data_IF_555666366157
#
_entry.id   IF_555666366157
#
_cell.length_a   1.000
_cell.length_b   1.000
_cell.length_c   1.000
_cell.angle_alpha   90.00
_cell.angle_beta   90.00
_cell.angle_gamma   90.00
#
_symmetry.space_group_name_H-M   'P 1'
#
loop_
_entity.id
_entity.type
_entity.pdbx_description
1 polymer ?
#
# COMPACT_ATOMS: atom_id res chain seq x y z
N UNK A 1 38.74 -44.56 3.99
CA UNK A 1 36.75 -44.33 3.01
C UNK A 1 36.78 -42.96 3.76
N UNK A 2 36.94 -41.93 3.10
CA UNK A 2 35.60 -41.26 3.40
C UNK A 2 36.65 -39.50 1.82
N UNK A 3 36.19 -39.71 0.91
CA UNK A 3 36.61 -38.84 -0.05
C UNK A 3 35.57 -38.22 -0.76
N UNK A 4 34.94 -36.93 -0.53
CA UNK A 4 33.90 -36.81 -1.29
C UNK A 4 34.60 -35.29 -1.87
N UNK A 5 34.69 -34.91 -2.78
CA UNK A 5 34.51 -33.94 -3.11
C UNK A 5 33.28 -33.60 -3.79
N UNK A 6 32.87 -32.37 -3.72
CA UNK A 6 32.47 -31.30 -5.08
C UNK A 6 31.91 -30.41 -4.90
N UNK A 7 32.99 -29.21 -5.88
CA UNK A 7 32.85 -27.99 -5.67
C UNK A 7 31.09 -27.75 -6.25
N UNK A 8 30.49 -26.55 -6.49
CA UNK A 8 29.32 -26.09 -7.25
C UNK A 8 29.43 -24.62 -7.30
N UNK A 9 30.13 -23.80 -8.12
CA UNK A 9 29.74 -22.55 -8.57
C UNK A 9 28.07 -22.41 -9.34
N UNK A 10 27.12 -22.02 -8.94
CA UNK A 10 26.41 -21.13 -10.01
C UNK A 10 26.14 -19.63 -9.51
N UNK A 11 26.92 -18.52 -10.47
CA UNK A 11 27.05 -17.20 -10.45
C UNK A 11 25.31 -17.14 -11.00
N UNK A 12 24.45 -16.25 -9.89
CA UNK A 12 23.68 -15.42 -10.84
C UNK A 12 24.08 -13.87 -11.17
N UNK A 13 24.26 -13.69 -12.38
CA UNK A 13 24.79 -12.77 -12.70
C UNK A 13 23.08 -12.41 -13.75
N UNK A 14 22.10 -11.12 -13.20
CA UNK A 14 21.65 -11.10 -13.94
C UNK A 14 21.29 -9.88 -13.84
N UNK A 15 22.08 -8.84 -14.61
CA UNK A 15 21.54 -7.37 -14.77
C UNK A 15 20.75 -7.29 -15.54
N UNK A 16 20.00 -6.14 -15.57
CA UNK A 16 18.50 -5.56 -16.39
C UNK A 16 18.53 -4.26 -16.51
N UNK A 17 19.32 -3.49 -17.64
CA UNK A 17 19.49 -1.91 -17.46
C UNK A 17 18.13 -1.98 -17.91
N UNK A 18 17.55 -0.59 -17.47
CA UNK A 18 16.36 0.05 -18.18
C UNK A 18 15.38 0.30 -16.86
N UNK A 19 14.50 1.82 -16.66
CA UNK A 19 15.21 3.01 -17.29
C UNK A 19 14.42 4.18 -16.53
N UNK A 20 14.72 5.49 -17.27
CA UNK A 20 14.32 6.51 -16.46
C UNK A 20 13.03 6.91 -17.11
N UNK A 21 11.85 7.00 -16.29
CA UNK A 21 11.09 7.50 -16.93
C UNK A 21 9.23 6.18 -16.91
N UNK A 22 8.86 5.34 -15.86
CA UNK A 22 7.88 4.52 -15.71
C UNK A 22 6.80 5.45 -14.85
N UNK A 23 5.76 5.46 -15.53
CA UNK A 23 4.10 5.84 -15.06
C UNK A 23 4.48 4.96 -13.88
N UNK A 24 4.53 5.36 -12.80
CA UNK A 24 4.49 4.31 -11.63
C UNK A 24 2.72 3.86 -11.28
N UNK A 25 2.48 3.17 -12.00
CA UNK A 25 1.29 2.60 -11.32
C UNK A 25 1.98 2.08 -10.01
N UNK A 26 0.59 1.70 -8.91
CA UNK A 26 0.50 1.72 -7.71
C UNK A 26 0.84 0.31 -7.53
N UNK A 27 2.09 -0.24 -7.18
CA UNK A 27 2.66 -1.77 -7.29
C UNK A 27 2.03 -2.41 -5.88
N UNK A 28 1.31 -3.02 -5.48
CA UNK A 28 0.73 -3.73 -4.37
C UNK A 28 2.25 -4.41 -3.99
N UNK A 29 3.17 -4.15 -2.78
CA UNK A 29 3.53 -4.67 -1.71
C UNK A 29 3.53 -5.39 -1.37
N UNK A 30 3.95 -7.00 -1.05
CA UNK A 30 3.16 -8.12 -0.25
C UNK A 30 3.75 -8.12 0.85
N UNK A 31 2.78 -8.59 2.15
CA UNK A 31 3.29 -8.56 3.43
C UNK A 31 2.34 -9.27 3.52
N UNK A 32 2.23 -10.05 5.14
CA UNK A 32 1.01 -10.57 5.89
C UNK A 32 -0.33 -10.19 5.94
N UNK A 33 -0.32 -8.76 5.98
CA UNK A 33 -1.11 -7.78 5.96
C UNK A 33 -1.86 -7.38 4.53
N UNK A 34 -3.33 -7.16 4.57
CA UNK A 34 -3.93 -6.44 2.78
C UNK A 34 -2.78 -5.73 2.37
N UNK A 35 -3.56 -5.71 1.23
CA UNK A 35 -2.70 -4.69 -0.38
C UNK A 35 -1.72 -3.42 0.41
N UNK A 36 -0.56 -3.25 0.46
CA UNK A 36 -0.09 -1.61 0.25
C UNK A 36 0.46 -1.69 -1.08
N UNK A 37 0.32 -0.26 -1.34
CA UNK A 37 0.21 0.77 -2.39
C UNK A 37 1.08 1.86 -1.89
N UNK A 38 1.90 2.35 -2.50
CA UNK A 38 2.94 3.10 -2.83
C UNK A 38 2.29 4.46 -3.65
N UNK A 39 2.34 5.50 -2.84
CA UNK A 39 1.78 6.46 -3.44
C UNK A 39 2.54 8.08 -3.10
N UNK A 40 2.39 9.27 -3.72
CA UNK A 40 2.60 10.57 -3.70
C UNK A 40 1.63 11.33 -3.33
N UNK A 41 1.87 11.91 -1.99
CA UNK A 41 1.21 13.34 -2.03
C UNK A 41 1.31 14.36 -2.40
N UNK A 42 0.27 14.97 -3.24
CA UNK A 42 0.58 16.55 -3.57
C UNK A 42 1.73 17.12 -3.52
N UNK A 43 2.39 17.11 -2.14
CA UNK A 43 3.24 18.15 -1.64
C UNK A 43 4.74 17.36 -2.11
N UNK A 44 4.97 16.33 -2.62
CA UNK A 44 5.82 14.92 -3.20
C UNK A 44 6.43 14.09 -2.50
N UNK A 45 5.65 14.00 -0.96
CA UNK A 45 6.00 13.58 0.44
C UNK A 45 5.59 11.68 -0.56
N UNK A 46 6.26 10.85 -0.38
CA UNK A 46 5.95 9.77 -0.71
C UNK A 46 5.53 8.94 0.91
N UNK A 47 3.88 8.49 0.15
CA UNK A 47 3.30 7.57 1.48
C UNK A 47 3.04 6.26 0.97
N UNK A 48 2.69 5.57 1.62
CA UNK A 48 1.83 4.07 1.62
C UNK A 48 1.00 3.84 2.35
N UNK A 49 -0.12 3.31 1.52
CA UNK A 49 -1.65 2.88 1.46
C UNK A 49 -1.95 1.99 1.63
N UNK A 50 -2.32 0.84 3.17
CA UNK A 50 -2.79 0.13 3.13
C UNK A 50 -4.80 -0.36 2.96
N UNK A 51 -4.77 -1.04 2.31
CA UNK A 51 -6.38 -1.77 2.31
C UNK A 51 -6.38 -2.79 3.30
N UNK A 52 -7.20 -2.66 4.40
CA UNK A 52 -7.71 -3.60 5.30
C UNK A 52 -8.76 -3.77 5.30
N UNK A 53 -9.75 -3.41 4.07
CA UNK A 53 -11.02 -4.10 3.88
C UNK A 53 -11.23 -5.97 4.02
N UNK A 54 -10.14 -6.81 4.31
CA UNK A 54 -10.64 -7.94 4.73
C UNK A 54 -10.04 -8.46 6.20
N UNK A 55 -9.28 -7.67 6.92
CA UNK A 55 -9.45 -7.24 7.72
C UNK A 55 -9.87 -7.44 9.19
N UNK A 56 -10.35 -8.09 10.18
CA UNK A 56 -10.73 -8.00 11.06
C UNK A 56 -10.10 -6.74 12.10
N UNK A 57 -9.95 -5.47 11.74
CA UNK A 57 -9.29 -4.54 12.36
C UNK A 57 -9.73 -4.12 14.16
N UNK A 58 -9.38 -5.08 14.77
CA UNK A 58 -10.00 -5.11 15.91
C UNK A 58 -9.08 -3.70 16.82
N UNK A 59 -7.95 -3.44 16.06
CA UNK A 59 -7.50 -2.71 16.51
C UNK A 59 -7.33 -0.85 15.73
N UNK A 60 -8.28 -0.75 14.63
CA UNK A 60 -8.20 0.52 14.35
C UNK A 60 -8.60 1.27 14.87
N UNK A 61 -7.68 3.10 15.02
CA UNK A 61 -8.21 4.21 15.55
C UNK A 61 -9.72 4.38 15.06
N UNK A 62 -10.52 4.38 16.14
CA UNK A 62 -12.06 4.96 16.02
C UNK A 62 -11.60 6.36 15.42
N UNK A 63 -10.83 6.52 13.90
CA UNK A 63 -10.90 7.58 13.22
C UNK A 63 -12.22 7.95 12.37
N UNK A 64 -13.22 9.12 13.18
CA UNK A 64 -14.67 9.30 12.29
C UNK A 64 -14.42 9.83 11.12
N UNK A 65 -14.12 9.21 9.99
CA UNK A 65 -13.87 9.36 8.76
C UNK A 65 -14.07 8.31 7.75
N UNK A 66 -15.38 9.02 6.90
CA UNK A 66 -15.82 8.20 5.59
C UNK A 66 -15.80 9.18 4.12
N UNK A 67 -15.67 8.20 3.44
CA UNK A 67 -15.60 9.43 2.18
C UNK A 67 -16.13 8.28 0.67
N UNK A 68 -17.35 8.64 0.16
CA UNK A 68 -17.65 8.22 -0.57
C UNK A 68 -17.35 9.10 -1.61
N UNK A 69 -16.60 7.90 -2.73
CA UNK A 69 -16.30 9.10 -4.37
C UNK A 69 -17.72 8.54 -4.79
N UNK A 70 -18.50 9.16 -5.55
CA UNK A 70 -19.60 9.38 -6.20
C UNK A 70 -19.87 9.02 -7.57
N UNK A 71 -18.32 8.70 -8.14
CA UNK A 71 -18.78 8.10 -9.54
C UNK A 71 -18.56 6.63 -9.57
N UNK A 72 -18.07 5.84 -8.36
CA UNK A 72 -18.17 4.42 -8.14
C UNK A 72 -19.49 3.72 -6.98
N UNK A 73 -19.60 4.18 -6.74
CA UNK A 73 -20.35 3.66 -5.61
C UNK A 73 -19.29 3.30 -4.68
N UNK A 74 -18.05 3.85 -4.57
CA UNK A 74 -17.18 3.30 -3.92
C UNK A 74 -16.93 4.12 -2.27
N UNK A 75 -17.06 3.55 -1.01
CA UNK A 75 -17.12 3.78 0.03
C UNK A 75 -15.60 4.11 0.68
N UNK A 76 -15.02 4.68 1.19
CA UNK A 76 -13.25 4.13 1.89
C UNK A 76 -13.68 4.96 3.70
N UNK A 77 -12.83 4.34 3.92
CA UNK A 77 -13.16 4.66 5.63
C UNK A 77 -11.83 4.62 6.23
N UNK A 78 -11.10 5.79 7.05
CA UNK A 78 -10.01 6.04 7.00
C UNK A 78 -10.00 5.19 8.34
N UNK A 79 -8.93 4.04 8.32
CA UNK A 79 -8.98 3.66 10.09
C UNK A 79 -7.59 3.99 10.80
N UNK A 80 -6.44 4.11 10.03
CA UNK A 80 -5.46 5.21 10.36
C UNK A 80 -4.63 6.50 9.56
N UNK A 81 -4.41 7.19 10.62
CA UNK A 81 -3.49 8.44 10.21
C UNK A 81 -2.36 7.74 9.69
N UNK A 82 -1.52 7.11 10.93
CA UNK A 82 -0.75 6.30 10.52
C UNK A 82 -0.48 5.29 11.39
N UNK A 83 -0.19 4.03 11.00
CA UNK A 83 -0.13 2.61 11.83
C UNK A 83 1.05 2.88 12.61
N UNK A 84 1.25 2.51 13.74
CA UNK A 84 2.19 1.99 15.03
C UNK A 84 3.07 0.66 14.17
N UNK A 85 4.14 0.60 13.91
CA UNK A 85 5.03 0.00 13.74
C UNK A 85 5.32 0.32 12.03
N UNK A 86 4.37 0.71 11.38
CA UNK A 86 5.13 0.50 9.49
C UNK A 86 4.76 2.24 9.39
N UNK A 87 4.01 2.89 9.92
CA UNK A 87 3.75 4.25 9.19
C UNK A 87 2.78 4.64 8.24
N UNK A 88 2.02 3.12 7.68
CA UNK A 88 1.47 3.35 6.90
C UNK A 88 0.23 4.24 7.44
N UNK A 89 -0.77 4.63 6.03
CA UNK A 89 -1.97 5.32 5.90
C UNK A 89 -3.00 4.40 5.71
N UNK A 90 -3.74 3.63 6.35
CA UNK A 90 -4.86 2.64 6.60
C UNK A 90 -6.21 2.68 6.31
N UNK A 91 -6.86 2.32 5.33
CA UNK A 91 -7.80 2.52 4.75
C UNK A 91 -8.89 1.29 4.54
N UNK A 92 -10.13 1.14 4.88
CA UNK A 92 -11.16 0.23 4.50
C UNK A 92 -11.74 0.67 3.25
N UNK A 93 -12.59 -0.54 2.65
CA UNK A 93 -13.17 -0.42 1.15
C UNK A 93 -14.42 -1.07 1.10
N UNK A 94 -15.55 -0.79 0.25
CA UNK A 94 -16.97 -1.71 0.31
C UNK A 94 -16.52 -2.59 -0.80
N UNK A 95 -15.58 -2.43 -1.63
CA UNK A 95 -14.98 -3.39 -2.86
C UNK A 95 -15.40 -2.75 -3.77
N UNK A 96 -16.12 -1.96 -4.40
CA UNK A 96 -16.53 -1.43 -5.15
C UNK A 96 -15.49 -0.18 -6.29
N UNK A 97 -14.31 -0.02 -5.17
CA UNK A 97 -13.31 0.96 -5.71
C UNK A 97 -12.58 -0.09 -6.27
N UNK A 98 -11.94 0.82 -7.49
CA UNK A 98 -10.40 0.80 -8.37
C UNK A 98 -9.42 1.05 -7.56
N UNK A 99 -8.59 0.42 -7.45
CA UNK A 99 -7.19 0.95 -7.02
C UNK A 99 -6.87 1.98 -6.86
N UNK A 100 -7.11 2.81 -8.21
CA UNK A 100 -6.95 4.17 -7.90
C UNK A 100 -7.72 4.94 -7.30
N UNK A 101 -8.93 4.60 -7.44
CA UNK A 101 -9.54 5.58 -6.58
C UNK A 101 -9.99 4.84 -5.14
N UNK A 102 -9.24 3.81 -4.65
CA UNK A 102 -9.10 3.72 -3.17
C UNK A 102 -8.00 4.31 -2.71
N UNK A 103 -6.60 5.06 -3.29
CA UNK A 103 -5.69 5.32 -2.93
C UNK A 103 -6.05 6.51 -2.95
N UNK A 104 -6.56 7.46 -3.47
CA UNK A 104 -6.96 8.87 -3.85
C UNK A 104 -7.90 9.10 -2.96
N UNK A 105 -8.65 8.40 -2.41
CA UNK A 105 -9.84 8.43 -1.61
C UNK A 105 -9.50 8.66 -0.37
N UNK A 106 -8.53 7.46 -0.11
CA UNK A 106 -8.14 7.48 1.44
C UNK A 106 -7.22 8.39 1.86
N UNK A 107 -5.96 8.72 1.08
CA UNK A 107 -4.95 9.84 0.86
C UNK A 107 -5.78 11.40 0.89
N UNK A 108 -7.29 11.18 0.63
CA UNK A 108 -7.61 12.48 0.52
C UNK A 108 -8.11 12.54 2.26
N UNK A 109 -8.63 11.28 2.32
CA UNK A 109 -9.56 11.39 3.80
C UNK A 109 -8.08 11.39 4.74
N UNK A 110 -6.78 11.08 5.05
CA UNK A 110 -6.00 11.31 5.70
C UNK A 110 -5.65 12.56 5.77
N UNK A 111 -5.28 13.39 4.32
CA UNK A 111 -4.53 14.60 4.48
C UNK A 111 -6.58 15.61 5.26
N UNK A 112 -7.63 15.24 4.81
CA UNK A 112 -8.53 16.13 5.53
C UNK A 112 -9.08 15.97 7.02
N UNK A 113 -8.65 14.79 7.40
CA UNK A 113 -8.99 14.78 9.14
C UNK A 113 -7.58 14.48 9.90
N UNK A 114 -6.34 14.21 8.95
CA UNK A 114 -4.66 14.65 10.21
C UNK A 114 -4.14 15.42 9.31
N UNK A 115 -4.32 15.86 8.28
CA UNK A 115 -3.53 17.35 7.90
C UNK A 115 -2.15 16.46 7.43
N UNK A 116 -1.96 15.32 6.81
CA UNK A 116 -0.54 14.87 6.31
C UNK A 116 -0.16 15.51 5.07
#
# INVERSE_FOLDING_TARGET
MKALSFVMVAGLAMGVLTGCGETSSPEAVAGEQGPRYEATLSDGTAVTVRDASGESNVSAQAIEGERTVTEAACWVTLQWCSEPGTGDIVCTQNGDCTTAQFIEACISLAQDICGI
#
